data_IF_437713170573
#
_entry.id   IF_437713170573
#
_cell.length_a   1.000
_cell.length_b   1.000
_cell.length_c   1.000
_cell.angle_alpha   90.00
_cell.angle_beta   90.00
_cell.angle_gamma   90.00
#
_symmetry.space_group_name_H-M   'P 1'
#
loop_
_entity.id
_entity.type
_entity.pdbx_description
1 polymer ?
#
# COMPACT_ATOMS: atom_id res chain seq x y z
N UNK A 1 3.40 6.80 -10.62
CA UNK A 1 3.33 5.50 -10.37
C UNK A 1 3.39 5.23 -8.50
N UNK A 2 2.85 3.77 -8.67
CA UNK A 2 2.87 3.13 -6.77
C UNK A 2 3.86 2.27 -6.94
N UNK A 3 4.18 1.74 -5.74
CA UNK A 3 4.88 0.67 -5.49
C UNK A 3 4.09 -0.09 -4.27
N UNK A 4 4.04 -1.02 -4.94
CA UNK A 4 3.25 -2.12 -3.55
C UNK A 4 4.39 -3.16 -2.50
N UNK A 5 4.53 -2.87 -1.24
CA UNK A 5 5.40 -2.99 -0.09
C UNK A 5 4.32 -3.64 0.49
N UNK A 6 5.12 -5.12 1.22
CA UNK A 6 4.88 -6.01 2.33
C UNK A 6 5.45 -5.99 3.42
N UNK A 7 6.36 -5.19 3.12
CA UNK A 7 7.36 -4.93 4.71
C UNK A 7 8.03 -3.70 4.53
N UNK A 8 8.17 -3.62 5.94
CA UNK A 8 8.82 -2.25 6.65
C UNK A 8 10.26 -2.22 6.16
N UNK A 9 9.64 -0.39 5.15
CA UNK A 9 10.87 -0.35 4.45
C UNK A 9 12.63 0.07 5.30
N UNK A 10 12.29 0.71 6.53
CA UNK A 10 13.56 1.06 7.70
C UNK A 10 14.45 -0.47 7.56
N UNK A 11 15.24 -0.07 6.77
CA UNK A 11 16.66 -1.85 7.13
C UNK A 11 16.41 -2.36 8.89
N UNK A 12 16.81 -3.02 8.77
CA UNK A 12 16.87 -4.10 9.88
C UNK A 12 17.71 -4.09 10.38
N UNK A 13 18.76 -3.55 11.75
CA UNK A 13 19.75 -4.05 12.01
C UNK A 13 20.46 -5.45 12.21
N UNK A 14 19.52 -6.43 12.26
CA UNK A 14 19.48 -7.59 12.04
C UNK A 14 18.83 -8.49 11.46
N UNK A 15 18.54 -9.53 10.91
CA UNK A 15 17.80 -10.80 10.74
C UNK A 15 17.13 -10.94 11.61
N UNK A 16 16.04 -11.57 11.47
CA UNK A 16 14.85 -12.19 12.34
C UNK A 16 15.27 -13.14 13.57
N UNK A 17 15.41 -13.29 14.73
CA UNK A 17 15.98 -14.16 15.59
C UNK A 17 17.27 -13.85 15.91
N UNK A 18 18.14 -12.84 15.11
CA UNK A 18 19.19 -12.35 15.96
C UNK A 18 19.71 -11.28 16.67
N UNK A 19 20.27 -11.71 17.58
CA UNK A 19 20.79 -10.45 18.52
C UNK A 19 21.71 -9.10 17.66
N UNK A 20 21.29 -8.18 17.98
CA UNK A 20 22.12 -7.11 18.18
C UNK A 20 22.92 -6.61 19.18
N UNK A 21 24.16 -6.79 18.96
CA UNK A 21 24.97 -6.57 20.36
C UNK A 21 25.69 -5.07 20.18
N UNK A 22 25.57 -4.28 21.04
CA UNK A 22 25.75 -3.04 20.55
C UNK A 22 27.68 -3.02 21.92
N UNK A 23 28.64 -2.48 21.51
CA UNK A 23 29.87 -2.90 22.05
C UNK A 23 30.14 -1.05 22.59
N UNK A 24 29.92 -0.53 22.39
CA UNK A 24 29.55 1.17 22.44
C UNK A 24 28.51 1.98 22.03
N UNK A 25 28.42 3.46 22.57
CA UNK A 25 27.84 4.52 22.04
C UNK A 25 27.80 4.89 20.43
N UNK A 26 29.24 5.06 20.42
CA UNK A 26 29.60 4.88 19.03
C UNK A 26 29.06 4.26 17.68
N UNK A 27 29.01 3.01 18.37
CA UNK A 27 28.41 1.73 17.34
C UNK A 27 27.22 1.26 17.03
N UNK A 28 26.53 1.85 18.33
CA UNK A 28 24.58 2.71 18.38
C UNK A 28 24.35 3.49 17.24
N UNK A 29 25.17 4.95 17.71
CA UNK A 29 25.10 5.62 16.61
C UNK A 29 25.33 5.84 15.11
N UNK A 30 26.57 5.01 14.77
CA UNK A 30 27.08 4.96 13.66
C UNK A 30 25.74 4.04 13.00
N UNK A 31 25.31 2.71 13.60
CA UNK A 31 24.28 1.92 13.30
C UNK A 31 23.06 2.89 13.06
N UNK A 32 22.41 3.99 14.07
CA UNK A 32 21.13 4.65 13.76
C UNK A 32 21.64 5.63 12.11
N UNK A 33 22.82 6.13 11.83
CA UNK A 33 22.84 7.03 11.19
C UNK A 33 22.86 5.90 9.69
N UNK A 34 23.58 4.98 9.46
CA UNK A 34 23.83 3.71 8.31
C UNK A 34 21.88 3.75 7.84
N UNK A 35 21.14 3.47 9.15
CA UNK A 35 19.43 3.57 8.77
C UNK A 35 19.00 4.18 7.90
N UNK A 36 19.34 5.88 8.61
CA UNK A 36 18.64 6.55 8.15
C UNK A 36 19.10 6.91 6.97
N UNK A 37 20.34 7.06 6.67
CA UNK A 37 21.35 7.04 5.23
C UNK A 37 20.55 6.13 4.15
N UNK A 38 20.18 5.04 4.47
CA UNK A 38 19.83 3.82 3.77
C UNK A 38 18.64 4.16 3.31
N UNK A 39 17.47 4.25 4.61
CA UNK A 39 16.58 4.81 4.72
C UNK A 39 16.10 6.09 3.30
N UNK A 40 17.00 7.38 3.54
CA UNK A 40 17.01 8.59 2.41
C UNK A 40 17.21 8.31 1.17
N UNK A 41 18.00 7.19 0.96
CA UNK A 41 18.69 6.56 -0.36
C UNK A 41 17.59 6.03 -1.00
N UNK A 42 16.75 5.23 0.00
CA UNK A 42 15.58 4.58 -0.84
C UNK A 42 14.30 5.32 -1.10
N UNK A 43 13.82 6.31 -0.71
CA UNK A 43 13.56 7.33 -1.42
C UNK A 43 13.74 8.52 -2.27
N UNK A 44 15.05 8.44 -1.96
CA UNK A 44 15.38 9.69 -3.49
C UNK A 44 15.74 8.09 -4.23
N UNK A 45 15.89 7.10 -4.42
CA UNK A 45 15.55 6.18 -5.35
C UNK A 45 14.51 6.06 -6.63
N UNK A 46 12.87 5.65 -5.23
CA UNK A 46 11.37 5.85 -5.82
C UNK A 46 11.19 7.40 -6.31
N UNK A 47 11.78 8.48 -5.55
CA UNK A 47 11.96 9.71 -6.74
C UNK A 47 11.90 9.59 -8.22
N UNK A 48 13.29 9.27 -8.03
CA UNK A 48 14.47 8.96 -9.34
C UNK A 48 13.04 7.89 -10.02
N UNK A 49 12.93 6.56 -9.93
CA UNK A 49 12.20 6.05 -10.74
C UNK A 49 10.90 6.82 -10.85
N UNK A 50 10.33 7.95 -10.45
CA UNK A 50 8.77 8.54 -10.32
C UNK A 50 7.97 7.91 -10.01
N UNK A 51 7.96 7.02 -8.80
CA UNK A 51 7.27 6.41 -7.60
C UNK A 51 6.94 7.56 -6.85
N UNK A 52 5.56 8.04 -6.70
CA UNK A 52 4.83 9.43 -6.29
C UNK A 52 4.02 8.32 -5.03
N UNK A 53 3.70 7.20 -5.05
CA UNK A 53 2.63 6.66 -4.03
C UNK A 53 3.18 5.15 -3.56
N UNK A 54 3.70 5.04 -2.27
CA UNK A 54 3.96 3.49 -1.56
C UNK A 54 2.57 3.48 -1.06
N UNK A 55 2.19 2.36 -1.54
CA UNK A 55 1.05 1.24 -0.92
C UNK A 55 1.81 0.50 0.18
N UNK A 56 1.63 0.12 1.43
CA UNK A 56 2.03 -0.74 2.04
C UNK A 56 1.04 -1.62 2.90
N UNK A 57 1.45 -2.73 2.93
CA UNK A 57 0.60 -4.13 3.93
C UNK A 57 1.06 -3.85 5.38
N UNK A 58 1.81 -2.93 6.15
CA UNK A 58 2.11 -2.83 6.74
C UNK A 58 2.48 -1.23 7.27
N UNK A 59 2.30 -1.09 8.54
CA UNK A 59 2.50 0.40 9.49
C UNK A 59 4.21 0.84 9.06
N UNK A 60 4.12 1.31 8.27
CA UNK A 60 5.99 2.16 8.00
C UNK A 60 6.28 3.48 9.16
N UNK A 61 7.58 3.18 9.89
CA UNK A 61 8.14 3.77 11.05
C UNK A 61 8.11 5.67 10.37
N UNK A 62 8.29 6.08 11.54
CA UNK A 62 8.33 7.81 11.17
C UNK A 62 9.54 8.17 10.48
N UNK A 63 10.72 7.67 10.69
CA UNK A 63 11.69 7.92 9.62
C UNK A 63 11.47 7.61 7.91
N UNK A 64 10.70 6.15 7.46
CA UNK A 64 10.28 6.13 6.24
C UNK A 64 9.20 7.48 6.27
N UNK A 65 8.43 7.95 6.62
CA UNK A 65 7.47 8.88 6.48
C UNK A 65 8.20 10.16 6.31
N UNK A 66 9.06 10.31 7.18
CA UNK A 66 10.06 11.80 6.95
C UNK A 66 10.53 11.46 5.29
N UNK A 67 11.37 10.65 5.16
CA UNK A 67 11.79 10.84 3.98
C UNK A 67 10.60 10.90 2.79
N UNK A 68 10.15 9.66 3.15
CA UNK A 68 8.86 9.60 1.88
C UNK A 68 8.11 11.23 1.48
N UNK A 69 7.98 12.19 2.63
CA UNK A 69 7.52 13.53 2.44
C UNK A 69 8.51 14.74 1.95
N UNK A 70 9.44 14.34 2.44
CA UNK A 70 10.65 14.92 2.31
C UNK A 70 11.58 14.99 0.38
N UNK A 71 10.82 13.58 -0.45
CA UNK A 71 11.21 13.50 -1.30
C UNK A 71 10.00 13.16 -2.33
N UNK A 72 8.51 13.62 -2.40
CA UNK A 72 7.57 13.98 -2.30
C UNK A 72 6.51 12.35 -2.84
N UNK A 73 6.93 11.78 -1.85
CA UNK A 73 5.92 10.28 -1.90
C UNK A 73 5.07 10.38 -1.16
N UNK A 74 3.77 9.97 -1.24
CA UNK A 74 3.04 9.66 -0.34
C UNK A 74 2.74 8.34 -0.09
N UNK A 75 2.93 7.99 1.86
CA UNK A 75 2.44 7.00 2.09
C UNK A 75 1.01 6.47 2.35
N UNK A 76 0.36 5.43 1.80
CA UNK A 76 -0.77 4.79 2.57
C UNK A 76 -0.35 3.49 3.02
N UNK A 77 -0.78 3.37 3.99
CA UNK A 77 0.23 2.34 5.07
C UNK A 77 -1.53 1.17 5.90
N UNK A 78 -1.07 0.09 6.06
CA UNK A 78 -1.64 -1.02 6.78
C UNK A 78 -2.58 -1.26 5.77
N UNK A 79 -2.46 -1.71 4.71
CA UNK A 79 -3.22 -2.33 3.96
C UNK A 79 -3.77 -3.76 4.01
N UNK A 80 -4.76 -4.21 3.80
CA UNK A 80 -5.01 -5.50 4.28
C UNK A 80 -4.63 -6.22 2.92
N UNK A 81 -4.86 -7.71 3.77
CA UNK A 81 -3.98 -8.62 2.29
C UNK A 81 -5.20 -8.69 1.02
N UNK A 82 -6.63 -8.42 1.62
CA UNK A 82 -7.74 -8.73 0.29
C UNK A 82 -7.77 -7.66 -0.61
N UNK A 83 -7.47 -5.84 0.02
CA UNK A 83 -6.74 -5.01 -0.89
C UNK A 83 -5.52 -5.24 -1.44
N UNK A 84 -4.53 -5.39 -0.81
CA UNK A 84 -3.33 -5.93 -1.93
C UNK A 84 -3.38 -7.08 -2.63
N UNK A 85 -4.05 -7.65 -2.72
CA UNK A 85 -4.48 -8.67 -3.83
C UNK A 85 -5.12 -8.20 -4.62
N UNK A 86 -6.49 -7.24 -4.64
CA UNK A 86 -7.43 -6.50 -5.24
C UNK A 86 -6.94 -5.70 -6.26
N UNK A 87 -5.31 -5.09 -5.49
CA UNK A 87 -4.67 -4.08 -6.79
C UNK A 87 -3.99 -4.67 -6.94
N UNK A 88 -3.24 -6.01 -6.92
CA UNK A 88 -2.46 -6.72 -7.82
C UNK A 88 -3.40 -7.10 -8.79
N UNK A 89 -4.54 -7.63 -8.53
CA UNK A 89 -5.34 -8.44 -10.03
C UNK A 89 -5.98 -6.97 -10.75
N UNK A 90 -5.97 -5.95 -10.23
CA UNK A 90 -6.77 -4.78 -11.21
C UNK A 90 -5.03 -4.31 -11.93
N UNK A 91 -4.12 -4.31 -11.50
CA UNK A 91 -2.80 -3.78 -11.99
C UNK A 91 -1.83 -4.42 -13.08
N UNK A 92 -2.00 -6.42 -12.03
CA UNK A 92 -0.73 -6.85 -12.95
C UNK A 92 0.24 -6.61 -12.33
N UNK A 93 0.15 -6.39 -11.08
CA UNK A 93 1.85 -5.95 -10.42
C UNK A 93 1.65 -6.77 -9.23
N UNK A 94 3.18 -7.27 -8.78
CA UNK A 94 2.77 -8.06 -7.99
C UNK A 94 3.64 -7.24 -7.09
N UNK A 95 2.88 -7.56 -5.29
CA UNK A 95 4.11 -6.70 -4.23
C UNK A 95 5.95 -6.68 -4.25
N UNK A 96 6.71 -5.64 -4.33
CA UNK A 96 8.04 -5.86 -4.31
C UNK A 96 7.97 -5.86 -2.69
N UNK A 97 9.27 -7.24 -2.50
CA UNK A 97 9.83 -6.98 -1.26
C UNK A 97 10.71 -5.99 -1.05
N UNK A 98 11.20 -5.83 0.45
CA UNK A 98 12.33 -4.42 0.18
C UNK A 98 13.42 -4.38 -0.67
N UNK A 99 13.81 -3.66 -1.30
CA UNK A 99 15.63 -3.96 -1.98
C UNK A 99 15.96 -3.77 -1.06
N UNK A 100 16.63 -4.92 -0.76
CA UNK A 100 17.66 -5.59 0.57
C UNK A 100 18.83 -4.57 -0.05
N UNK A 101 20.05 -5.26 0.23
CA UNK A 101 21.49 -4.43 0.13
C UNK A 101 21.89 -4.16 -1.44
N UNK A 102 20.94 -4.39 -2.23
CA UNK A 102 21.15 -4.03 -3.57
C UNK A 102 19.95 -3.04 -4.26
N UNK A 103 20.44 -1.73 -3.94
CA UNK A 103 19.61 0.00 -4.25
C UNK A 103 19.58 0.08 -5.70
N UNK A 104 20.30 -0.56 -6.44
CA UNK A 104 20.91 -0.81 -8.10
C UNK A 104 19.98 -1.09 -9.11
N UNK A 105 19.04 -2.25 -8.00
CA UNK A 105 17.58 -2.60 -8.22
C UNK A 105 16.77 -1.87 -9.15
N UNK A 106 16.88 -2.53 -10.09
CA UNK A 106 15.57 -1.67 -11.23
C UNK A 106 14.26 -1.58 -10.61
N UNK A 107 13.26 -0.55 -10.55
CA UNK A 107 12.33 -0.83 -10.53
C UNK A 107 11.50 -1.33 -11.31
N UNK A 108 11.03 -2.62 -11.72
CA UNK A 108 10.64 -2.72 -13.01
C UNK A 108 8.76 -3.06 -12.48
N UNK A 109 8.52 -3.12 -11.14
CA UNK A 109 7.26 -3.52 -10.98
C UNK A 109 6.28 -2.05 -9.97
N UNK A 110 5.33 -1.48 -11.27
CA UNK A 110 4.80 -0.12 -10.43
C UNK A 110 3.39 0.03 -11.08
N UNK A 111 2.38 -0.23 -10.13
CA UNK A 111 1.53 0.54 -10.72
C UNK A 111 1.25 1.96 -11.07
N UNK A 112 0.40 1.83 -12.32
CA UNK A 112 -0.38 2.91 -13.06
C UNK A 112 -1.24 3.67 -12.12
N UNK A 113 -1.78 4.86 -11.19
CA UNK A 113 -2.34 5.31 -10.82
C UNK A 113 -2.76 6.45 -11.14
N UNK A 114 -3.83 7.11 -11.81
CA UNK A 114 -4.65 8.03 -12.01
C UNK A 114 -4.80 9.14 -11.37
N UNK A 115 -5.25 8.88 -10.22
CA UNK A 115 -5.20 9.90 -9.12
C UNK A 115 -5.03 9.18 -7.54
N UNK A 116 -4.91 9.85 -6.82
CA UNK A 116 -4.87 9.85 -5.43
C UNK A 116 -4.88 10.52 -4.43
N UNK A 117 -6.63 10.74 -3.72
CA UNK A 117 -6.84 12.07 -2.99
C UNK A 117 -7.47 11.71 -1.65
N UNK A 118 -7.20 12.17 -0.75
CA UNK A 118 -7.64 12.09 0.55
C UNK A 118 -9.02 12.43 0.64
N UNK A 119 -9.88 11.26 1.52
CA UNK A 119 -11.28 11.83 1.44
C UNK A 119 -11.60 11.17 2.93
N UNK A 120 -12.59 12.24 3.76
CA UNK A 120 -12.90 12.93 4.25
C UNK A 120 -14.34 12.12 4.98
N UNK A 121 -14.67 10.83 5.44
CA UNK A 121 -15.98 9.78 5.51
C UNK A 121 -16.38 10.45 7.12
N UNK A 122 -16.80 11.71 7.48
CA UNK A 122 -17.39 12.24 8.79
C UNK A 122 -16.13 12.35 9.63
N UNK A 123 -15.92 11.46 10.41
CA UNK A 123 -14.76 11.15 11.47
C UNK A 123 -13.55 10.70 11.45
N UNK A 124 -13.87 9.86 10.19
CA UNK A 124 -12.70 8.77 9.16
C UNK A 124 -12.12 9.24 8.19
N UNK A 125 -10.62 9.45 8.08
CA UNK A 125 -9.98 9.82 7.10
C UNK A 125 -9.56 8.33 6.11
N UNK A 126 -10.06 8.81 4.57
CA UNK A 126 -10.01 7.56 3.76
C UNK A 126 -9.55 8.24 2.53
N UNK A 127 -8.72 7.23 1.64
CA UNK A 127 -7.94 7.45 0.53
C UNK A 127 -8.98 6.48 -0.51
N UNK A 128 -8.94 7.73 -1.27
CA UNK A 128 -9.57 7.55 -3.18
C UNK A 128 -8.51 6.97 -3.76
N UNK A 129 -7.97 5.94 -4.30
CA UNK A 129 -7.34 5.68 -5.86
C UNK A 129 -7.48 5.10 -6.61
N UNK A 130 -7.81 5.78 -7.67
CA UNK A 130 -8.02 4.90 -8.95
C UNK A 130 -6.24 4.53 -9.71
N UNK A 131 -6.64 3.02 -10.47
CA UNK A 131 -5.80 3.06 -10.86
C UNK A 131 -5.96 2.59 -11.99
N UNK A 132 -4.98 2.50 -13.19
CA UNK A 132 -4.88 2.44 -14.60
C UNK A 132 -5.36 0.01 -14.50
N UNK A 133 -6.81 0.40 -14.94
CA UNK A 133 -6.88 -1.35 -15.16
C UNK A 133 -5.86 -1.92 -16.07
N UNK A 134 -5.28 -2.91 -16.31
CA UNK A 134 -4.93 -3.52 -17.44
C UNK A 134 -5.98 -5.01 -17.72
N UNK A 135 -6.55 -5.32 -16.45
CA UNK A 135 -7.35 -6.59 -16.45
C UNK A 135 -8.67 -5.82 -17.39
N UNK A 136 -9.69 -7.05 -18.10
CA UNK A 136 -11.25 -6.58 -18.36
C UNK A 136 -11.80 -6.51 -16.73
N UNK A 137 -11.32 -6.75 -15.49
CA UNK A 137 -11.91 -6.79 -14.25
C UNK A 137 -11.78 -5.41 -14.00
N UNK A 138 -13.07 -4.49 -14.29
CA UNK A 138 -12.99 -3.18 -13.72
C UNK A 138 -14.17 -3.32 -12.42
N UNK A 139 -13.15 -3.28 -10.97
CA UNK A 139 -14.22 -3.28 -9.94
C UNK A 139 -14.35 -1.82 -9.52
N UNK A 140 -15.77 -1.68 -9.07
CA UNK A 140 -16.41 -0.46 -8.84
C UNK A 140 -16.39 -0.72 -7.37
N UNK A 141 -15.88 0.59 -6.16
CA UNK A 141 -16.28 0.50 -5.17
C UNK A 141 -17.36 1.51 -5.27
N UNK A 142 -18.21 1.11 -3.79
CA UNK A 142 -19.28 1.67 -3.41
C UNK A 142 -19.25 2.01 -1.71
N UNK A 143 -19.84 3.55 -1.70
CA UNK A 143 -18.93 3.86 -0.01
C UNK A 143 -20.65 4.16 0.47
N UNK A 144 -21.05 2.89 1.45
CA UNK A 144 -22.06 3.51 2.27
C UNK A 144 -21.72 4.27 3.29
N UNK A 145 -22.66 5.37 3.69
CA UNK A 145 -22.22 6.11 4.93
C UNK A 145 -24.24 6.07 5.36
N UNK A 146 -24.24 5.46 7.20
CA UNK A 146 -25.23 5.58 7.70
C UNK A 146 -24.61 6.30 9.01
N UNK A 147 -25.93 6.43 9.76
CA UNK A 147 -26.02 7.26 11.29
C UNK A 147 -25.01 6.19 12.13
N UNK A 148 -25.40 4.89 11.93
CA UNK A 148 -24.51 4.06 13.29
C UNK A 148 -23.75 2.46 12.31
N UNK A 149 -23.39 1.91 12.94
CA UNK A 149 -22.37 0.59 12.12
C UNK A 149 -23.86 -0.30 11.84
N UNK A 150 -24.74 -0.53 12.68
CA UNK A 150 -25.66 -1.46 12.53
C UNK A 150 -26.39 -1.17 11.37
N UNK A 151 -26.52 0.18 10.98
CA UNK A 151 -27.25 0.29 9.80
C UNK A 151 -26.65 0.08 8.63
N UNK A 152 -25.29 0.58 8.42
CA UNK A 152 -24.21 0.41 7.46
C UNK A 152 -24.38 -1.20 6.97
N UNK A 153 -24.20 -2.13 7.83
CA UNK A 153 -24.22 -3.55 7.72
C UNK A 153 -25.79 -4.06 7.27
N UNK A 154 -26.88 -3.20 6.99
CA UNK A 154 -27.83 -3.34 6.85
C UNK A 154 -28.03 -3.28 5.40
N UNK A 155 -27.50 -1.96 5.13
CA UNK A 155 -27.46 -1.18 3.92
C UNK A 155 -26.71 -2.27 2.29
N UNK A 156 -25.25 -2.57 3.69
CA UNK A 156 -24.20 -3.22 3.10
C UNK A 156 -24.70 -4.98 2.82
N UNK A 157 -25.34 -5.50 3.18
CA UNK A 157 -26.27 -6.77 3.53
C UNK A 157 -27.72 -6.79 1.65
N UNK A 158 -28.05 -5.69 2.48
CA UNK A 158 -29.09 -5.47 0.93
C UNK A 158 -28.49 -5.12 -0.24
N UNK A 159 -28.17 -4.30 -0.27
CA UNK A 159 -26.44 -4.05 -1.87
C UNK A 159 -26.77 -5.43 -2.04
N UNK A 160 -25.35 -6.24 -1.27
CA UNK A 160 -25.36 -7.55 -1.13
C UNK A 160 -26.28 -8.67 -2.43
N UNK A 161 -27.51 -8.60 -1.50
CA UNK A 161 -28.58 -9.04 -1.85
C UNK A 161 -28.80 -8.61 -3.48
N UNK A 162 -29.50 -7.66 -3.15
CA UNK A 162 -30.04 -7.18 -4.64
C UNK A 162 -28.46 -7.11 -5.63
N UNK A 163 -27.50 -7.32 -5.88
CA UNK A 163 -26.52 -7.51 -6.72
C UNK A 163 -26.41 -8.81 -6.73
N UNK A 164 -26.54 -9.97 -6.08
CA UNK A 164 -27.05 -11.51 -6.21
C UNK A 164 -27.50 -11.93 -6.84
N UNK A 165 -29.30 -11.21 -6.76
CA UNK A 165 -30.19 -11.38 -7.40
C UNK A 165 -29.97 -10.91 -8.77
N UNK A 166 -29.90 -9.72 -8.82
CA UNK A 166 -29.11 -9.20 -10.72
C UNK A 166 -28.31 -9.80 -11.01
N UNK A 167 -27.49 -10.52 -10.55
CA UNK A 167 -26.19 -11.58 -10.95
C UNK A 167 -26.91 -12.88 -11.94
N UNK A 168 -28.02 -13.52 -10.88
CA UNK A 168 -28.96 -14.50 -11.31
C UNK A 168 -29.85 -14.22 -12.63
N UNK A 169 -30.10 -12.87 -13.06
CA UNK A 169 -30.86 -12.33 -13.76
C UNK A 169 -30.23 -12.55 -14.82
N UNK A 170 -29.28 -12.89 -14.78
CA UNK A 170 -28.38 -12.29 -15.84
C UNK A 170 -26.87 -13.63 -16.42
N UNK A 171 -27.36 -14.72 -15.18
CA UNK A 171 -26.73 -16.27 -15.90
C UNK A 171 -27.57 -16.54 -16.98
N UNK A 172 -26.92 -16.59 -18.45
CA UNK A 172 -27.46 -17.81 -19.25
C UNK A 172 -27.69 -18.89 -18.80
N UNK A 173 -28.64 -19.72 -19.13
CA UNK A 173 -29.20 -20.50 -18.59
C UNK A 173 -28.52 -21.24 -20.62
N UNK A 174 -27.54 -22.62 -19.46
CA UNK A 174 -26.89 -23.32 -20.38
C UNK A 174 -28.00 -24.31 -20.93
N UNK A 175 -28.13 -24.14 -21.77
CA UNK A 175 -29.37 -25.10 -22.59
C UNK A 175 -29.08 -26.34 -23.43
#
# INVERSE_FOLDING_TARGET
RALLVTEPLRPALTAPGVEFVVDSEGQHRASLRWITERTEALMKHLQSNNVKLLLSSVKQEEVVIYYAKLYGVSVVECLSSEEMALISEITGVSPCTPLGDNMDRAITETAVVTFCRPLLLASRRCVHIGFSSVSAFQPHCLILCGPVDGVNEQHAAAVQEAFTMLQQLFKTVDL
#
